data_IF_170978779954
#
_entry.id   IF_170978779954
#
_cell.length_a   1.000
_cell.length_b   1.000
_cell.length_c   1.000
_cell.angle_alpha   90.00
_cell.angle_beta   90.00
_cell.angle_gamma   90.00
#
_symmetry.space_group_name_H-M   'P 1'
#
loop_
_entity.id
_entity.type
_entity.pdbx_description
1 polymer ?
#
# COMPACT_ATOMS: atom_id res chain seq x y z
N UNK A 1 1.34 -12.80 44.84
CA UNK A 1 0.85 -11.91 43.95
C UNK A 1 0.22 -12.51 42.96
N UNK A 2 -0.85 -12.72 42.49
CA UNK A 2 -1.60 -13.24 41.83
C UNK A 2 -1.81 -12.25 40.68
N UNK A 3 -1.20 -12.06 39.68
CA UNK A 3 -1.17 -11.38 38.66
C UNK A 3 -2.71 -11.61 37.53
N UNK A 4 -3.80 -11.17 37.82
CA UNK A 4 -4.92 -11.75 36.80
C UNK A 4 -4.46 -10.53 36.12
N UNK A 5 -4.65 -11.27 34.54
CA UNK A 5 -4.54 -10.24 33.14
C UNK A 5 -5.87 -10.57 32.90
N UNK A 6 -6.25 -9.25 32.64
CA UNK A 6 -7.74 -9.25 32.31
C UNK A 6 -6.91 -9.64 31.16
N UNK A 7 -7.88 -10.69 30.43
CA UNK A 7 -8.42 -10.29 29.18
C UNK A 7 -9.15 -8.90 28.39
N UNK A 8 -8.20 -8.81 27.38
CA UNK A 8 -8.45 -7.77 26.49
C UNK A 8 -9.99 -8.21 26.30
N UNK A 9 -10.64 -7.44 26.25
CA UNK A 9 -12.35 -7.62 25.43
C UNK A 9 -12.08 -6.96 24.20
N UNK A 10 -12.03 -8.59 23.46
CA UNK A 10 -11.88 -7.94 21.45
C UNK A 10 -13.00 -6.50 21.22
N UNK A 11 -13.07 -5.96 21.28
CA UNK A 11 -13.78 -4.87 20.38
C UNK A 11 -13.93 -5.36 19.19
N UNK A 12 -14.54 -5.98 18.71
CA UNK A 12 -15.01 -6.56 17.23
C UNK A 12 -15.26 -5.10 16.36
N UNK A 13 -14.34 -4.35 15.73
CA UNK A 13 -14.45 -2.95 15.18
C UNK A 13 -14.70 -3.84 14.18
N UNK A 14 -16.09 -3.91 13.39
CA UNK A 14 -16.64 -3.75 11.76
C UNK A 14 -15.83 -3.22 11.09
N UNK A 15 -14.60 -3.40 10.47
CA UNK A 15 -14.79 -2.38 9.10
C UNK A 15 -15.98 -2.37 7.98
N UNK A 16 -16.37 -1.47 8.06
CA UNK A 16 -18.01 -1.70 7.21
C UNK A 16 -17.80 -2.54 6.10
N UNK A 17 -17.71 -3.70 5.42
CA UNK A 17 -18.11 -4.72 4.72
C UNK A 17 -18.83 -3.88 3.68
N UNK A 18 -17.79 -2.95 3.09
CA UNK A 18 -18.92 -2.49 1.80
C UNK A 18 -18.76 -3.44 1.10
N UNK A 19 -20.28 -3.93 0.47
CA UNK A 19 -20.37 -4.43 -0.35
C UNK A 19 -19.40 -4.73 -1.28
N UNK A 20 -18.61 -5.79 -1.07
CA UNK A 20 -17.50 -5.43 -2.54
C UNK A 20 -17.71 -5.89 -3.57
N UNK A 21 -19.08 -6.69 -3.62
CA UNK A 21 -19.00 -6.65 -5.01
C UNK A 21 -19.95 -5.54 -5.77
N UNK A 22 -19.88 -4.43 -5.14
CA UNK A 22 -20.82 -3.18 -5.77
C UNK A 22 -19.76 -1.93 -5.52
N UNK A 23 -18.50 -2.85 -5.35
CA UNK A 23 -17.54 -0.95 -4.89
C UNK A 23 -17.16 -0.95 -6.75
N UNK A 24 -17.04 0.47 -6.75
CA UNK A 24 -16.47 0.96 -8.05
C UNK A 24 -14.75 0.68 -7.92
N UNK A 25 -14.64 0.38 -9.30
CA UNK A 25 -13.05 -0.05 -9.77
C UNK A 25 -12.39 1.11 -9.57
N UNK A 26 -11.03 0.91 -8.81
CA UNK A 26 -10.58 2.52 -8.51
C UNK A 26 -8.99 2.56 -9.49
N UNK A 27 -8.91 3.13 -10.27
CA UNK A 27 -7.75 3.64 -11.56
C UNK A 27 -8.17 2.98 -12.80
N UNK A 28 -9.22 3.40 -13.08
CA UNK A 28 -9.79 2.33 -14.38
C UNK A 28 -9.05 3.01 -15.66
N UNK A 29 -8.09 2.83 -16.79
CA UNK A 29 -7.61 3.06 -17.50
C UNK A 29 -7.44 2.99 -18.64
N UNK A 30 -8.45 3.75 -20.07
CA UNK A 30 -8.17 2.94 -20.82
C UNK A 30 -7.87 4.09 -22.22
N UNK A 31 -6.53 4.95 -21.64
CA UNK A 31 -5.69 5.63 -22.53
C UNK A 31 -4.51 4.82 -23.10
N UNK A 32 -4.03 5.31 -24.42
CA UNK A 32 -2.98 4.21 -24.80
C UNK A 32 -1.55 4.14 -24.14
N UNK A 33 -0.93 3.23 -23.52
CA UNK A 33 0.24 3.40 -23.08
C UNK A 33 1.51 2.74 -24.25
N UNK A 34 2.57 3.11 -24.36
CA UNK A 34 3.47 2.34 -24.87
C UNK A 34 3.99 1.04 -24.83
N UNK A 35 3.78 0.74 -26.63
CA UNK A 35 4.08 -0.91 -26.16
C UNK A 35 4.92 -1.35 -25.54
N UNK A 36 6.80 -1.00 -24.63
CA UNK A 36 7.71 -0.89 -23.52
C UNK A 36 6.67 -0.09 -22.16
N UNK A 37 6.37 -1.23 -21.55
CA UNK A 37 5.84 -0.49 -20.81
C UNK A 37 6.12 -1.63 -19.16
N UNK A 38 7.17 -1.42 -18.28
CA UNK A 38 7.39 -1.88 -17.61
C UNK A 38 6.11 -2.31 -16.36
N UNK A 39 5.82 -1.36 -16.46
CA UNK A 39 4.62 -0.65 -15.58
C UNK A 39 2.90 -1.00 -15.92
N UNK A 40 2.62 -1.58 -16.94
CA UNK A 40 1.29 -2.43 -17.37
C UNK A 40 0.18 -2.65 -16.24
N UNK A 41 0.86 -2.69 -15.25
CA UNK A 41 0.32 -3.45 -14.04
C UNK A 41 -0.48 -1.82 -13.27
N UNK A 42 -0.02 -0.95 -13.70
CA UNK A 42 -1.07 0.01 -13.22
C UNK A 42 -1.92 0.75 -13.78
N UNK A 43 -1.97 0.09 -15.22
CA UNK A 43 -3.10 0.33 -16.67
C UNK A 43 -3.93 -0.50 -16.46
N UNK A 44 -4.47 -0.49 -15.26
CA UNK A 44 -5.62 -1.68 -15.78
C UNK A 44 -6.72 -1.26 -16.39
N UNK A 45 -7.76 -1.63 -17.60
CA UNK A 45 -9.02 -1.26 -18.16
C UNK A 45 -10.06 -1.54 -17.36
N UNK A 46 -10.15 -2.43 -16.20
CA UNK A 46 -10.74 -3.02 -15.30
C UNK A 46 -10.94 -1.68 -14.05
N UNK A 47 -9.94 -1.24 -13.63
CA UNK A 47 -9.25 -0.81 -12.42
C UNK A 47 -8.67 -1.94 -11.65
N UNK A 48 -9.28 -1.59 -10.28
CA UNK A 48 -8.82 -2.77 -9.21
C UNK A 48 -9.42 -2.43 -7.84
N UNK A 49 -10.07 -3.15 -7.60
CA UNK A 49 -10.87 -3.41 -6.38
C UNK A 49 -10.39 -3.55 -5.18
N UNK A 50 -9.30 -2.69 -4.46
CA UNK A 50 -9.00 -2.76 -3.58
C UNK A 50 -9.70 -3.13 -1.89
N UNK A 51 -11.15 -3.02 -2.06
CA UNK A 51 -12.22 -3.54 -1.09
C UNK A 51 -11.67 -5.36 -1.20
N UNK A 52 -11.40 -5.73 -2.06
CA UNK A 52 -11.93 -7.46 -2.13
C UNK A 52 -10.69 -7.94 -3.36
N UNK A 53 -9.60 -7.64 -2.68
CA UNK A 53 -8.06 -7.88 -3.48
C UNK A 53 -7.19 -9.25 -2.45
N UNK A 54 -6.59 -10.55 -3.10
CA UNK A 54 -5.53 -10.64 -2.77
C UNK A 54 -4.73 -10.08 -2.36
N UNK A 55 -3.94 -10.06 -1.37
CA UNK A 55 -2.76 -10.07 -0.80
C UNK A 55 -1.33 -9.79 -1.72
N UNK A 56 -1.63 -11.05 -2.33
CA UNK A 56 -0.51 -10.77 -3.43
C UNK A 56 -0.92 -9.73 -4.48
N UNK A 57 -1.82 -9.79 -5.23
CA UNK A 57 -2.02 -9.32 -6.29
C UNK A 57 -2.04 -7.84 -5.80
N UNK A 58 -2.26 -7.27 -4.88
CA UNK A 58 -1.68 -6.28 -4.07
C UNK A 58 -0.20 -5.89 -4.01
N UNK A 59 0.18 -7.21 -3.51
CA UNK A 59 1.83 -6.77 -3.72
C UNK A 59 2.48 -6.39 -5.27
N UNK A 60 1.75 -7.28 -6.01
CA UNK A 60 2.37 -6.94 -7.12
C UNK A 60 2.06 -5.52 -7.85
N UNK A 61 0.91 -5.29 -7.57
CA UNK A 61 0.68 -3.94 -7.86
C UNK A 61 2.01 -2.40 -7.34
N UNK A 62 1.84 -2.67 -5.73
CA UNK A 62 2.62 -2.56 -4.96
C UNK A 62 4.27 -2.76 -5.42
N UNK A 63 4.75 -3.11 -6.35
CA UNK A 63 6.34 -4.05 -6.57
C UNK A 63 6.57 -2.82 -8.02
N UNK A 64 5.59 -2.78 -8.45
CA UNK A 64 5.70 -1.89 -10.20
C UNK A 64 5.92 -0.85 -9.14
N UNK A 65 4.77 -0.06 -8.13
CA UNK A 65 5.15 1.46 -7.60
C UNK A 65 6.48 1.31 -7.14
N UNK A 66 7.07 0.89 -6.58
CA UNK A 66 8.54 0.67 -5.96
C UNK A 66 9.44 0.49 -7.11
N UNK A 67 9.16 -0.12 -8.51
CA UNK A 67 10.43 -0.15 -9.50
C UNK A 67 10.03 1.08 -10.11
N UNK A 68 8.67 1.43 -10.08
CA UNK A 68 8.03 3.09 -11.00
C UNK A 68 9.38 4.17 -10.32
N UNK A 69 9.44 4.26 -8.66
CA UNK A 69 9.89 5.09 -8.35
C UNK A 69 11.24 4.77 -7.96
N UNK A 70 12.02 3.90 -8.12
CA UNK A 70 13.36 3.63 -8.36
C UNK A 70 13.94 3.88 -9.76
N UNK A 71 13.48 4.16 -10.49
CA UNK A 71 13.45 4.36 -11.94
C UNK A 71 13.31 5.60 -12.12
N UNK A 72 12.54 7.00 -11.60
CA UNK A 72 12.55 7.80 -12.01
C UNK A 72 13.54 8.68 -11.04
N UNK A 73 13.72 8.16 -9.71
CA UNK A 73 14.85 8.16 -8.84
C UNK A 73 16.95 8.29 -9.84
N UNK A 74 16.37 7.10 -10.30
CA UNK A 74 18.11 6.56 -11.08
C UNK A 74 17.71 7.41 -12.22
N UNK A 75 16.66 7.87 -13.01
CA UNK A 75 16.66 8.55 -14.12
C UNK A 75 17.35 10.21 -13.46
N UNK A 76 16.86 10.34 -12.41
CA UNK A 76 16.91 11.99 -11.98
C UNK A 76 18.62 12.45 -11.55
N UNK A 77 19.40 11.11 -10.45
CA UNK A 77 20.06 11.57 -9.45
C UNK A 77 21.25 10.34 -9.94
N UNK A 78 21.07 9.48 -10.09
CA UNK A 78 22.30 8.41 -10.91
C UNK A 78 21.79 7.01 -10.29
N UNK A 79 22.46 5.83 -10.74
CA UNK A 79 22.51 4.61 -9.97
C UNK A 79 22.75 4.91 -8.24
N UNK A 80 22.44 4.20 -7.39
CA UNK A 80 22.38 4.24 -6.24
C UNK A 80 21.77 5.56 -5.16
N UNK A 81 20.98 6.35 -6.12
CA UNK A 81 19.97 7.11 -5.22
C UNK A 81 19.28 6.70 -4.03
N UNK A 82 19.39 7.67 -3.01
CA UNK A 82 18.56 7.49 -1.83
C UNK A 82 17.60 7.24 -1.58
N UNK A 83 16.90 6.28 -1.55
CA UNK A 83 14.96 6.32 -1.42
C UNK A 83 14.31 7.29 -1.12
N UNK A 84 13.76 8.16 -1.60
CA UNK A 84 12.69 9.17 -0.29
C UNK A 84 11.79 9.00 0.32
N UNK A 85 11.33 9.39 1.27
CA UNK A 85 10.81 8.50 2.48
C UNK A 85 9.65 7.84 1.47
N UNK A 86 8.97 8.38 0.61
CA UNK A 86 7.66 7.45 0.06
C UNK A 86 8.01 6.57 -0.37
N UNK A 87 9.33 6.39 -1.25
CA UNK A 87 9.98 5.16 -1.47
C UNK A 87 10.10 3.96 -0.26
N UNK A 88 10.35 4.67 0.58
CA UNK A 88 10.52 4.29 2.19
C UNK A 88 9.68 3.42 2.20
N UNK A 89 8.54 3.86 2.75
CA UNK A 89 7.44 3.39 3.03
C UNK A 89 6.88 2.55 1.96
N UNK A 90 7.09 2.49 0.66
CA UNK A 90 6.61 1.78 -0.13
C UNK A 90 7.27 0.21 -0.18
N UNK A 91 8.28 0.08 0.23
CA UNK A 91 9.35 -0.90 1.16
C UNK A 91 9.15 -1.57 2.27
N UNK A 92 8.77 -0.75 3.50
CA UNK A 92 8.01 -0.96 4.42
C UNK A 92 6.53 -2.06 4.40
N UNK A 93 6.00 -1.50 3.60
CA UNK A 93 5.12 -2.30 3.32
C UNK A 93 5.22 -3.43 3.02
N UNK A 94 5.87 -3.25 1.35
CA UNK A 94 6.56 -4.84 0.65
C UNK A 94 6.46 -5.80 1.61
N UNK A 95 7.52 -5.46 2.43
CA UNK A 95 8.04 -6.32 3.71
C UNK A 95 6.76 -6.52 4.59
N UNK A 96 6.25 -6.01 5.18
CA UNK A 96 4.85 -6.23 6.55
C UNK A 96 4.43 -6.84 5.44
N UNK A 97 3.81 -6.78 3.78
CA UNK A 97 3.21 -8.05 3.26
C UNK A 97 3.98 -9.22 2.83
N UNK A 98 5.34 -9.11 2.73
CA UNK A 98 5.80 -10.60 2.62
C UNK A 98 5.40 -11.19 3.60
N UNK A 99 5.76 -10.91 4.95
CA UNK A 99 5.54 -11.81 6.21
C UNK A 99 4.28 -11.92 6.36
N UNK A 100 3.00 -11.95 5.73
CA UNK A 100 1.69 -12.20 6.08
C UNK A 100 1.40 -13.63 5.40
N UNK A 101 0.91 -14.68 6.21
CA UNK A 101 0.36 -15.88 5.91
C UNK A 101 -1.21 -15.54 5.28
N UNK A 102 -1.91 -14.31 5.11
CA UNK A 102 -3.53 -14.38 4.88
C UNK A 102 -2.93 -14.98 3.58
N UNK A 103 -4.19 -16.02 3.33
CA UNK A 103 -4.77 -16.49 2.47
C UNK A 103 -6.07 -16.19 2.23
N UNK A 104 -6.41 -15.70 0.99
CA UNK A 104 -7.65 -15.21 0.51
C UNK A 104 -7.87 -13.65 -0.11
N UNK A 105 -8.93 -13.31 -0.12
CA UNK A 105 -9.37 -11.56 -0.12
C UNK A 105 -9.48 -10.77 0.96
N UNK A 106 -9.37 -9.45 0.47
CA UNK A 106 -9.19 -8.67 1.73
C UNK A 106 -9.59 -7.50 1.30
N UNK A 107 -9.90 -6.21 2.18
CA UNK A 107 -10.02 -5.14 2.02
C UNK A 107 -8.80 -4.81 2.64
N UNK A 108 -8.09 -4.52 1.71
CA UNK A 108 -6.18 -3.58 2.33
C UNK A 108 -6.34 -2.90 2.87
N UNK A 109 -6.74 -1.57 2.54
CA UNK A 109 -6.93 -0.53 4.26
C UNK A 109 -7.34 -1.01 5.07
N UNK A 110 -8.47 -1.68 5.80
CA UNK A 110 -9.37 -2.38 6.35
C UNK A 110 -7.92 -3.20 7.10
N UNK A 111 -7.44 -3.95 6.50
CA UNK A 111 -6.07 -5.05 6.84
C UNK A 111 -5.12 -5.06 7.63
N UNK A 112 -4.81 -3.38 6.96
CA UNK A 112 -3.53 -2.29 7.75
C UNK A 112 -4.55 -1.88 8.69
N UNK A 113 -5.58 -1.00 9.00
CA UNK A 113 -6.41 -0.50 9.99
C UNK A 113 -6.02 -1.39 10.96
N UNK A 114 -6.70 -2.47 11.03
CA UNK A 114 -6.80 -3.86 11.95
C UNK A 114 -5.47 -3.65 12.85
N UNK A 115 -3.87 -3.75 11.96
CA UNK A 115 -2.49 -3.61 12.59
C UNK A 115 -2.56 -2.43 13.40
N UNK A 116 -2.82 -1.54 13.01
CA UNK A 116 -2.80 -0.17 13.83
C UNK A 116 -3.31 -0.22 15.09
N UNK A 117 -4.85 -0.57 15.07
CA UNK A 117 -5.94 -1.52 16.23
C UNK A 117 -4.94 -1.77 17.08
N UNK A 118 -4.49 -3.15 16.82
CA UNK A 118 -3.80 -4.39 16.99
C UNK A 118 -2.80 -3.42 18.30
N UNK A 119 -1.89 -2.76 17.10
CA UNK A 119 -0.83 -1.80 18.01
C UNK A 119 -1.09 -1.33 19.13
N UNK A 120 -2.40 -0.59 18.56
CA UNK A 120 -2.75 0.68 19.73
C UNK A 120 -3.07 -0.01 21.18
N UNK A 121 -3.76 -1.15 21.18
CA UNK A 121 -4.21 -1.82 22.13
C UNK A 121 -3.03 -2.30 23.24
N UNK A 122 -2.08 -2.36 22.26
CA UNK A 122 -0.64 -3.31 22.96
C UNK A 122 -0.23 -1.57 23.65
N UNK A 123 -0.33 -0.43 23.47
CA UNK A 123 -0.33 0.82 24.22
C UNK A 123 -1.03 0.92 26.03
N UNK A 124 0.08 -0.23 26.54
CA UNK A 124 -0.28 0.18 28.08
C UNK A 124 0.92 1.18 28.98
N UNK A 125 0.41 1.06 30.11
CA UNK A 125 0.58 2.26 30.58
C UNK A 125 1.85 2.96 30.69
N UNK A 126 3.04 2.15 30.32
CA UNK A 126 4.52 2.90 29.73
C UNK A 126 5.30 1.76 29.10
N UNK A 127 5.55 1.86 27.65
CA UNK A 127 6.85 1.12 27.17
C UNK A 127 7.05 2.13 25.52
N UNK A 128 7.81 3.23 25.58
CA UNK A 128 8.11 3.73 24.14
C UNK A 128 8.42 3.04 23.29
N UNK A 129 8.44 2.10 23.35
CA UNK A 129 8.46 0.46 22.09
C UNK A 129 7.54 0.25 21.54
N UNK A 130 6.07 0.30 22.14
CA UNK A 130 5.31 0.11 21.61
C UNK A 130 4.29 1.28 21.02
N UNK A 131 4.81 2.58 21.77
CA UNK A 131 4.70 3.75 21.15
C UNK A 131 5.18 4.23 19.56
N UNK A 132 6.71 3.45 19.49
CA UNK A 132 7.46 3.86 18.48
C UNK A 132 6.58 2.31 17.50
N UNK A 133 6.55 1.51 17.58
CA UNK A 133 5.22 0.58 17.07
C UNK A 133 4.05 1.13 16.20
N UNK A 134 3.33 1.12 17.35
CA UNK A 134 1.90 2.17 16.83
C UNK A 134 2.38 3.31 15.95
N UNK A 135 3.20 4.12 16.03
CA UNK A 135 3.12 5.11 14.97
C UNK A 135 4.02 4.71 13.67
N UNK A 136 5.28 3.59 13.74
CA UNK A 136 5.24 2.85 12.31
C UNK A 136 4.01 1.88 11.61
N UNK A 137 3.38 1.76 12.13
CA UNK A 137 2.59 0.86 11.61
C UNK A 137 1.12 2.09 10.95
N UNK A 138 1.21 2.72 12.06
CA UNK A 138 -0.16 3.78 11.50
C UNK A 138 0.21 5.02 10.27
N UNK A 139 1.59 4.90 10.22
CA UNK A 139 2.34 5.80 8.75
C UNK A 139 2.35 4.46 7.33
N UNK A 140 1.97 3.07 7.70
CA UNK A 140 2.36 2.22 7.02
C UNK A 140 0.47 2.05 6.50
N UNK A 141 0.28 2.55 7.22
CA UNK A 141 -1.67 2.38 7.35
C UNK A 141 -1.98 3.57 6.44
N UNK A 142 -1.49 4.75 6.37
CA UNK A 142 -1.58 5.96 5.66
C UNK A 142 -1.01 5.94 4.25
N UNK A 143 -0.02 5.41 4.00
CA UNK A 143 0.31 5.49 2.57
C UNK A 143 -0.40 4.63 2.06
N UNK A 144 -0.91 3.17 2.36
CA UNK A 144 -1.77 2.30 1.95
C UNK A 144 -2.80 2.78 1.60
N UNK A 145 -3.82 4.35 2.68
CA UNK A 145 -4.98 4.60 2.12
C UNK A 145 -4.58 5.75 0.83
N UNK A 146 -3.79 6.21 0.64
CA UNK A 146 -3.11 6.84 -0.26
C UNK A 146 -3.01 6.02 -1.25
N UNK A 147 -2.47 4.68 -1.37
CA UNK A 147 -2.19 4.16 -2.93
C UNK A 147 -3.46 3.45 -2.98
N UNK A 148 -4.63 2.92 -2.04
CA UNK A 148 -5.99 2.50 -2.25
C UNK A 148 -6.80 3.93 -2.62
N UNK A 149 -6.58 5.11 -2.43
CA UNK A 149 -7.54 5.94 -2.93
C UNK A 149 -7.74 6.10 -4.40
N UNK A 150 -8.65 6.70 -4.72
CA UNK A 150 -8.77 6.91 -6.43
C UNK A 150 -7.92 8.11 -6.50
N UNK A 151 -7.48 9.42 -5.75
CA UNK A 151 -6.80 10.61 -5.95
C UNK A 151 -5.32 10.24 -5.84
N UNK A 152 -4.85 9.30 -5.05
CA UNK A 152 -3.56 8.65 -4.41
C UNK A 152 -3.11 7.37 -5.98
N UNK A 153 -4.03 6.77 -6.51
CA UNK A 153 -4.17 5.73 -7.46
C UNK A 153 -3.33 6.46 -8.86
N UNK A 154 -4.79 7.29 -8.98
CA UNK A 154 -4.24 8.55 -10.50
C UNK A 154 -3.45 9.10 -10.58
N UNK A 155 -2.97 9.53 -9.31
CA UNK A 155 -1.30 10.66 -9.29
C UNK A 155 -0.16 9.56 -9.54
N UNK A 156 -0.21 8.26 -8.98
CA UNK A 156 0.88 7.14 -9.85
C UNK A 156 0.49 6.62 -10.86
N UNK A 157 -0.35 6.38 -11.36
CA UNK A 157 -0.76 6.56 -12.68
C UNK A 157 -0.40 7.29 -13.61
N UNK A 158 -0.54 8.79 -13.35
CA UNK A 158 -0.18 10.07 -14.16
C UNK A 158 1.58 10.00 -14.09
N UNK A 159 2.12 9.76 -12.94
CA UNK A 159 3.66 9.77 -12.64
C UNK A 159 3.88 8.39 -13.61
N UNK A 160 3.87 7.31 -13.58
CA UNK A 160 3.93 6.35 -14.54
C UNK A 160 3.87 6.78 -15.92
N UNK A 161 2.91 7.65 -16.64
CA UNK A 161 2.75 7.80 -17.75
C UNK A 161 3.32 9.12 -18.20
N UNK A 162 3.95 9.75 -17.23
CA UNK A 162 4.72 10.74 -17.60
C UNK A 162 6.26 10.23 -17.80
N UNK A 163 6.40 9.54 -17.37
CA UNK A 163 8.03 8.84 -17.24
C UNK A 163 8.31 8.14 -18.36
N UNK A 164 7.10 7.13 -18.50
CA UNK A 164 6.87 6.56 -20.03
C UNK A 164 7.44 7.34 -21.42
N UNK A 165 6.70 8.52 -21.47
CA UNK A 165 6.89 9.52 -22.03
C UNK A 165 8.46 10.38 -22.71
N UNK A 166 8.71 10.62 -21.12
CA UNK A 166 10.25 10.86 -21.37
C UNK A 166 10.79 10.25 -21.37
N UNK A 167 11.02 8.84 -21.45
CA UNK A 167 11.39 7.78 -22.00
C UNK A 167 11.99 7.55 -23.74
N UNK A 168 10.36 7.83 -24.20
CA UNK A 168 10.35 7.55 -25.25
C UNK A 168 11.16 9.07 -26.63
N UNK A 169 10.99 10.19 -25.64
CA UNK A 169 11.24 11.36 -26.03
C UNK A 169 13.26 11.57 -26.01
N UNK A 170 13.30 10.51 -25.12
CA UNK A 170 15.18 10.50 -25.03
C UNK A 170 15.91 8.92 -25.74
N UNK A 171 14.94 8.01 -26.71
CA UNK A 171 15.10 6.58 -27.18
C UNK A 171 15.19 6.94 -28.65
#
# INVERSE_FOLDING_TARGET
MDMNFKTPQSNTFLCKVSDASTAKPIGVFSAQTPNKNPYKALFSPKGYNFLNMPMSEFKNILNVIIQLESDISISKWGEGSRPDEFSYQLNRIANAIATTHFKGKTDISCYFLKRVEEAKDMIGEDCTSFIQAHNSVSQLYNTVLQLTSEEGFRAIQNKALAHLKEQQAFA
#
